data_IF_611752819763
#
_entry.id   IF_611752819763
#
_cell.length_a   1.000
_cell.length_b   1.000
_cell.length_c   1.000
_cell.angle_alpha   90.00
_cell.angle_beta   90.00
_cell.angle_gamma   90.00
#
_symmetry.space_group_name_H-M   'P 1'
#
loop_
_entity.id
_entity.type
_entity.pdbx_description
1 polymer ?
#
# COMPACT_ATOMS: atom_id res chain seq x y z
N UNK A 1 47.10 -28.14 1.16
CA UNK A 1 46.35 -27.94 2.15
C UNK A 1 46.73 -26.25 2.01
N UNK A 2 45.47 -25.52 1.43
CA UNK A 2 46.09 -24.22 1.37
C UNK A 2 45.45 -23.11 0.11
N UNK A 3 44.57 -24.11 -0.67
CA UNK A 3 43.53 -23.69 -1.36
C UNK A 3 42.19 -22.97 -1.48
N UNK A 4 41.34 -23.64 -0.41
CA UNK A 4 39.82 -23.86 -0.07
C UNK A 4 40.28 -22.17 0.85
N UNK A 5 41.05 -21.44 0.67
CA UNK A 5 40.48 -19.71 1.44
C UNK A 5 39.67 -18.77 0.55
N UNK A 6 40.18 -18.88 -0.59
CA UNK A 6 39.70 -17.57 -1.40
C UNK A 6 38.63 -17.69 -2.51
N UNK A 7 37.70 -18.64 -1.73
CA UNK A 7 36.36 -18.69 -2.87
C UNK A 7 35.08 -18.04 -2.13
N UNK A 8 35.75 -17.61 -0.72
CA UNK A 8 34.49 -17.29 0.27
C UNK A 8 34.13 -15.89 0.56
N UNK A 9 35.08 -15.39 -0.31
CA UNK A 9 35.53 -13.81 -0.19
C UNK A 9 34.64 -12.85 -1.48
N UNK A 10 34.59 -13.81 -2.37
CA UNK A 10 33.43 -13.20 -4.02
C UNK A 10 32.03 -12.96 -3.84
N UNK A 11 31.47 -13.85 -2.38
CA UNK A 11 29.99 -13.84 -2.70
C UNK A 11 29.28 -12.56 -2.00
N UNK A 12 30.19 -11.67 -1.66
CA UNK A 12 29.25 -10.32 -0.85
C UNK A 12 29.14 -9.41 -2.18
N UNK A 13 28.05 -9.88 -2.68
CA UNK A 13 27.32 -9.25 -4.00
C UNK A 13 26.53 -8.00 -3.33
N UNK A 14 27.39 -6.43 -2.90
CA UNK A 14 26.28 -6.09 -2.27
C UNK A 14 24.81 -5.59 -2.90
N UNK A 15 24.10 -6.05 -1.31
CA UNK A 15 22.64 -6.23 -1.46
C UNK A 15 22.57 -4.40 -1.58
N UNK A 16 22.21 -3.87 -2.64
CA UNK A 16 22.34 -2.35 -3.06
C UNK A 16 21.29 -2.16 -1.68
N UNK A 17 21.48 -1.09 -0.76
CA UNK A 17 20.51 -0.24 -0.01
C UNK A 17 19.41 0.42 -0.52
N UNK A 18 19.71 0.71 -2.49
CA UNK A 18 18.94 1.03 -2.91
C UNK A 18 17.27 1.27 -2.80
N UNK A 19 16.52 -0.03 -2.29
CA UNK A 19 15.24 -0.24 -2.25
C UNK A 19 15.31 0.59 -0.74
N UNK A 20 15.29 0.44 0.06
CA UNK A 20 15.25 0.55 1.62
C UNK A 20 15.28 2.71 1.26
N UNK A 21 16.17 2.89 1.06
CA UNK A 21 16.75 4.00 1.01
C UNK A 21 15.03 5.09 0.19
N UNK A 22 15.16 4.43 -1.25
CA UNK A 22 13.72 4.81 -1.59
C UNK A 22 12.53 4.92 -0.90
N UNK A 23 12.16 3.13 -0.08
CA UNK A 23 11.11 3.27 0.84
C UNK A 23 11.29 4.11 1.84
N UNK A 24 12.21 4.70 2.06
CA UNK A 24 12.44 5.80 3.41
C UNK A 24 11.89 6.91 2.90
N UNK A 25 12.51 7.54 1.53
CA UNK A 25 12.24 8.86 1.10
C UNK A 25 10.72 9.18 0.58
N UNK A 26 10.04 8.40 0.46
CA UNK A 26 8.78 7.80 0.17
C UNK A 26 7.65 7.96 1.38
N UNK A 27 8.41 7.55 2.24
CA UNK A 27 7.81 7.79 3.80
C UNK A 27 7.84 8.88 4.11
N UNK A 28 8.86 9.66 3.91
CA UNK A 28 9.20 11.03 4.39
C UNK A 28 8.38 12.13 3.58
N UNK A 29 8.20 11.80 2.43
CA UNK A 29 7.25 12.46 1.36
C UNK A 29 5.85 12.83 1.89
N UNK A 30 5.28 11.37 2.46
CA UNK A 30 4.33 10.91 2.98
C UNK A 30 3.95 12.17 4.19
N UNK A 31 5.03 12.04 5.16
CA UNK A 31 4.97 12.63 6.28
C UNK A 31 4.91 14.05 5.80
N UNK A 32 5.73 14.87 5.10
CA UNK A 32 6.01 15.87 4.79
C UNK A 32 4.32 16.62 4.20
N UNK A 33 3.47 15.61 3.57
CA UNK A 33 2.19 16.13 2.74
C UNK A 33 1.23 16.17 3.88
N UNK A 34 1.34 15.55 4.23
CA UNK A 34 0.25 15.05 5.63
C UNK A 34 0.35 16.06 6.93
N UNK A 35 1.75 16.67 7.02
CA UNK A 35 1.91 17.36 7.89
C UNK A 35 1.77 18.86 7.08
N UNK A 36 2.20 19.09 6.17
CA UNK A 36 1.90 20.23 5.64
C UNK A 36 0.68 20.85 5.56
N UNK A 37 -0.39 19.85 4.89
CA UNK A 37 -1.89 20.13 4.49
C UNK A 37 -2.21 20.08 6.11
N UNK A 38 -1.85 19.90 6.67
CA UNK A 38 -2.59 19.76 8.48
C UNK A 38 -2.05 20.97 9.08
N UNK A 39 -1.13 21.55 8.88
CA UNK A 39 -0.25 22.75 9.34
C UNK A 39 -1.21 23.64 8.99
N UNK A 40 -1.23 23.86 7.14
CA UNK A 40 -2.00 24.59 6.31
C UNK A 40 -3.72 25.03 6.99
N UNK A 41 -4.13 23.82 7.48
CA UNK A 41 -5.34 23.70 8.06
C UNK A 41 -5.81 24.31 9.45
N UNK A 42 -4.36 24.44 10.31
CA UNK A 42 -4.36 25.15 11.40
C UNK A 42 -3.85 26.63 11.16
N UNK A 43 -3.30 26.89 10.41
CA UNK A 43 -3.00 28.69 9.91
C UNK A 43 -4.11 28.90 9.65
N UNK A 44 -5.17 28.54 8.61
CA UNK A 44 -6.33 28.48 8.39
C UNK A 44 -7.50 29.14 9.57
N UNK A 45 -7.32 28.14 10.07
CA UNK A 45 -8.29 28.37 11.69
C UNK A 45 -7.68 29.59 12.56
N UNK A 46 -6.25 29.45 12.64
CA UNK A 46 -5.46 30.92 13.51
C UNK A 46 -6.23 31.89 12.80
N UNK A 47 -6.08 32.32 11.15
CA UNK A 47 -5.80 33.59 10.48
C UNK A 47 -7.47 33.72 10.13
N UNK A 48 -8.37 32.66 10.84
CA UNK A 48 -9.88 32.72 10.31
C UNK A 48 -10.09 32.61 8.73
N UNK A 49 -9.04 31.74 7.93
CA UNK A 49 -9.03 32.30 6.63
C UNK A 49 -9.61 30.80 6.18
N UNK A 50 -10.35 30.53 6.08
CA UNK A 50 -11.02 28.45 6.16
C UNK A 50 -11.00 27.98 4.77
N UNK A 51 -10.80 28.77 3.64
CA UNK A 51 -10.42 28.03 2.50
C UNK A 51 -9.03 27.88 2.19
N UNK A 52 -8.41 27.94 3.60
CA UNK A 52 -6.84 27.23 3.56
C UNK A 52 -6.71 26.11 4.47
N UNK A 53 -8.18 25.73 4.89
CA UNK A 53 -8.79 24.54 5.50
C UNK A 53 -9.35 23.51 4.40
N UNK A 54 -9.95 23.83 3.44
CA UNK A 54 -10.96 23.49 2.69
C UNK A 54 -10.64 23.48 1.48
N UNK A 55 -9.41 23.88 0.69
CA UNK A 55 -9.32 23.89 -0.46
C UNK A 55 -10.11 25.23 -1.56
N UNK A 56 -11.39 25.15 -1.54
CA UNK A 56 -12.20 26.23 -1.61
C UNK A 56 -13.42 26.75 -0.61
N UNK A 57 -14.28 27.69 -0.86
CA UNK A 57 -15.08 28.61 0.05
C UNK A 57 -16.32 27.07 -0.01
N UNK A 58 -16.62 26.73 -0.81
CA UNK A 58 -17.57 25.61 -1.11
C UNK A 58 -17.58 24.44 -0.76
N UNK A 59 -16.50 24.39 -0.37
CA UNK A 59 -16.09 22.97 0.07
C UNK A 59 -15.59 22.85 2.26
N UNK A 60 -16.23 21.95 3.08
CA UNK A 60 -15.99 22.43 3.92
C UNK A 60 -14.90 21.93 4.30
N UNK A 61 -14.19 23.07 5.58
CA UNK A 61 -13.10 23.11 6.11
C UNK A 61 -12.41 22.07 6.94
N UNK A 62 -11.22 21.34 6.70
CA UNK A 62 -10.89 20.24 7.69
C UNK A 62 -10.98 21.15 9.29
N UNK A 63 -11.37 20.18 10.03
CA UNK A 63 -11.70 19.92 11.16
C UNK A 63 -10.49 20.63 12.38
N UNK A 64 -10.48 21.22 13.52
CA UNK A 64 -9.14 21.90 13.73
C UNK A 64 -8.52 20.57 14.44
N UNK A 65 -9.46 19.95 14.88
CA UNK A 65 -9.14 18.59 15.68
C UNK A 65 -8.32 17.57 15.15
N UNK A 66 -9.14 17.17 13.91
CA UNK A 66 -8.83 16.49 12.94
C UNK A 66 -6.92 16.84 12.40
N UNK A 67 -7.11 17.85 11.85
CA UNK A 67 -5.71 18.57 11.62
C UNK A 67 -4.77 18.59 13.09
N UNK A 68 -4.45 18.82 14.23
CA UNK A 68 -3.89 18.07 15.26
C UNK A 68 -3.88 17.21 15.25
N UNK A 69 -4.56 15.99 15.50
CA UNK A 69 -4.47 14.38 15.20
C UNK A 69 -3.52 13.95 14.28
N UNK A 70 -3.74 14.49 12.93
CA UNK A 70 -2.50 14.36 11.79
C UNK A 70 -1.24 14.77 11.79
N UNK A 71 -1.07 15.66 12.79
CA UNK A 71 0.02 16.54 13.11
C UNK A 71 0.79 15.56 14.18
N UNK A 72 0.10 15.00 14.94
CA UNK A 72 0.54 13.74 16.26
C UNK A 72 1.00 12.73 15.37
N UNK A 73 0.25 11.89 14.58
CA UNK A 73 0.14 10.59 13.82
C UNK A 73 1.56 10.71 13.05
N UNK A 74 1.47 12.34 11.81
CA UNK A 74 2.86 12.35 11.08
C UNK A 74 4.02 12.64 12.24
N UNK A 75 4.16 13.06 13.01
CA UNK A 75 5.82 12.98 13.90
C UNK A 75 5.35 11.89 14.94
N UNK A 76 4.67 11.04 15.06
CA UNK A 76 4.95 9.88 15.50
C UNK A 76 5.25 8.31 14.41
N UNK A 77 4.90 8.47 13.22
CA UNK A 77 5.83 8.41 12.22
C UNK A 77 6.87 8.71 11.95
N UNK A 78 7.77 9.99 11.90
CA UNK A 78 8.49 10.37 11.62
C UNK A 78 9.97 10.30 12.53
N UNK A 79 9.30 9.86 14.11
CA UNK A 79 9.82 9.01 14.85
C UNK A 79 10.17 7.69 14.66
N UNK A 80 9.15 6.58 14.15
CA UNK A 80 9.39 5.33 13.94
C UNK A 80 10.33 5.34 12.79
N UNK A 81 10.40 6.14 11.37
CA UNK A 81 11.26 5.91 10.34
C UNK A 81 12.58 6.59 11.23
N UNK A 82 13.14 7.42 11.89
CA UNK A 82 14.52 8.00 12.44
C UNK A 82 15.03 7.11 13.47
N UNK A 83 15.17 5.67 12.89
CA UNK A 83 16.05 4.96 13.42
C UNK A 83 17.38 5.23 13.81
N UNK A 84 18.43 4.66 14.92
CA UNK A 84 17.71 4.42 16.35
C UNK A 84 17.13 5.65 17.12
N UNK A 85 15.65 5.81 17.56
CA UNK A 85 14.96 6.64 18.00
C UNK A 85 15.80 5.84 19.62
N UNK A 86 15.94 7.41 20.25
CA UNK A 86 15.96 7.05 22.06
C UNK A 86 14.50 6.27 22.09
N UNK A 87 14.50 5.23 23.47
CA UNK A 87 13.21 4.42 23.84
C UNK A 87 12.55 5.09 24.52
N UNK A 88 12.38 6.73 25.07
CA UNK A 88 11.64 7.53 25.97
C UNK A 88 11.28 8.57 24.32
N UNK A 89 11.31 8.63 23.07
CA UNK A 89 10.89 9.12 22.53
C UNK A 89 10.02 8.30 21.59
N UNK A 90 10.12 6.86 21.82
CA UNK A 90 9.62 6.07 21.03
C UNK A 90 8.04 5.96 21.67
N UNK A 91 8.10 5.79 22.86
CA UNK A 91 7.05 5.80 24.06
C UNK A 91 6.59 6.94 23.99
N UNK A 92 6.73 8.24 24.27
CA UNK A 92 5.95 9.30 23.96
C UNK A 92 5.18 9.53 22.57
N UNK A 93 6.07 9.43 21.43
CA UNK A 93 5.17 8.85 20.16
C UNK A 93 3.85 7.85 20.67
N UNK A 94 4.35 6.94 21.03
CA UNK A 94 3.28 5.83 21.22
C UNK A 94 2.14 6.56 22.36
N UNK A 95 2.21 7.34 23.31
CA UNK A 95 1.37 8.14 23.87
C UNK A 95 0.50 8.76 23.69
N UNK A 96 1.22 9.73 22.72
CA UNK A 96 0.24 10.44 21.35
C UNK A 96 -0.10 9.79 20.61
N UNK A 97 0.19 8.75 20.04
CA UNK A 97 -1.09 7.86 18.99
C UNK A 97 -1.99 7.28 19.70
N UNK A 98 -1.85 7.06 21.00
CA UNK A 98 -2.97 6.55 22.02
C UNK A 98 -3.86 7.48 22.46
N UNK A 99 -3.44 8.53 22.65
CA UNK A 99 -4.66 9.83 22.87
C UNK A 99 -5.19 10.25 21.67
N UNK A 100 -4.72 10.59 20.36
CA UNK A 100 -5.63 10.37 19.16
C UNK A 100 -6.18 9.24 19.06
N UNK A 101 -5.87 7.96 19.02
CA UNK A 101 -7.13 6.96 19.21
C UNK A 101 -8.26 7.22 20.39
N UNK A 102 -7.91 7.78 21.67
CA UNK A 102 -9.11 7.82 22.64
C UNK A 102 -10.32 9.06 22.27
N UNK A 103 -9.07 10.14 21.91
CA UNK A 103 -9.97 11.24 21.54
C UNK A 103 -11.04 11.17 20.67
N UNK A 104 -10.82 10.15 19.34
CA UNK A 104 -11.42 9.79 18.10
C UNK A 104 -12.77 9.28 18.63
N UNK A 105 -12.16 8.32 19.68
CA UNK A 105 -13.10 7.25 20.33
C UNK A 105 -14.58 8.40 21.00
N UNK A 106 -13.53 9.19 21.68
CA UNK A 106 -15.04 10.09 22.44
C UNK A 106 -15.63 11.24 21.77
N UNK A 107 -15.02 11.46 20.05
CA UNK A 107 -15.87 12.20 19.62
C UNK A 107 -16.75 11.58 18.88
N UNK A 108 -16.37 10.64 18.12
CA UNK A 108 -17.37 9.20 17.80
C UNK A 108 -18.58 9.00 18.48
N UNK A 109 -18.20 8.40 19.51
CA UNK A 109 -19.20 8.08 20.22
C UNK A 109 -20.00 9.31 20.84
N UNK A 110 -19.64 10.76 21.03
CA UNK A 110 -20.46 11.80 21.29
C UNK A 110 -21.43 12.30 20.32
N UNK A 111 -21.05 11.99 18.83
CA UNK A 111 -21.94 11.94 17.75
C UNK A 111 -23.15 11.36 17.88
N UNK A 112 -23.62 9.87 18.18
CA UNK A 112 -24.56 9.38 18.56
C UNK A 112 -25.08 9.40 20.21
N UNK A 113 -24.46 10.27 21.18
CA UNK A 113 -25.33 9.94 22.41
C UNK A 113 -25.52 11.53 22.89
N UNK A 114 -25.10 12.43 21.83
CA UNK A 114 -25.71 13.69 22.20
C UNK A 114 -24.89 14.21 23.66
N UNK A 115 -23.91 13.49 24.24
CA UNK A 115 -23.15 13.71 25.48
C UNK A 115 -22.97 15.32 25.72
N UNK A 116 -22.59 15.73 26.50
CA UNK A 116 -22.58 17.34 26.45
C UNK A 116 -20.27 17.30 26.34
N UNK A 117 -19.77 16.00 25.81
CA UNK A 117 -18.67 16.52 26.20
C UNK A 117 -17.81 16.98 24.68
N UNK A 118 -18.17 17.92 24.48
CA UNK A 118 -18.25 18.54 23.59
C UNK A 118 -16.54 19.29 23.39
N UNK A 119 -15.63 18.23 23.02
CA UNK A 119 -14.07 18.44 22.95
C UNK A 119 -13.76 19.22 22.08
N UNK A 120 -14.46 19.27 20.68
CA UNK A 120 -14.44 20.63 19.75
C UNK A 120 -15.06 21.68 20.18
N UNK A 121 -16.02 21.77 20.89
CA UNK A 121 -16.19 23.58 21.40
C UNK A 121 -14.92 23.87 22.23
N UNK A 122 -14.61 23.34 23.08
CA UNK A 122 -13.14 23.69 23.79
C UNK A 122 -12.40 23.85 22.89
N UNK A 123 -12.11 23.36 21.94
CA UNK A 123 -11.52 23.70 20.52
C UNK A 123 -11.61 24.92 20.12
N UNK A 124 -12.74 25.36 19.96
CA UNK A 124 -13.55 26.16 18.87
C UNK A 124 -14.53 26.54 19.55
N UNK A 125 -14.73 27.62 20.36
CA UNK A 125 -15.85 28.37 20.42
C UNK A 125 -17.35 29.05 19.52
N UNK A 126 -16.98 29.27 18.29
CA UNK A 126 -18.01 29.76 17.68
C UNK A 126 -17.61 28.82 16.37
N UNK A 127 -18.26 28.05 15.73
CA UNK A 127 -18.39 27.10 14.59
C UNK A 127 -19.56 27.91 13.94
N UNK A 128 -18.80 28.26 12.85
CA UNK A 128 -19.88 29.16 11.47
C UNK A 128 -20.69 27.59 11.06
N UNK A 129 -21.95 27.97 10.39
CA UNK A 129 -22.52 26.79 9.56
C UNK A 129 -22.13 26.55 8.19
N UNK A 130 -22.24 25.38 7.63
CA UNK A 130 -22.13 25.22 6.24
C UNK A 130 -23.22 24.31 5.86
N UNK A 131 -24.29 25.04 4.86
CA UNK A 131 -25.29 24.01 4.54
C UNK A 131 -26.29 23.44 5.77
N UNK A 132 -25.89 24.37 6.73
CA UNK A 132 -26.84 23.32 8.35
C UNK A 132 -26.06 22.99 9.13
N UNK A 133 -25.10 22.57 9.05
CA UNK A 133 -24.48 21.58 9.72
C UNK A 133 -22.88 22.70 10.10
N UNK A 134 -22.66 22.35 11.70
CA UNK A 134 -21.64 23.18 12.24
C UNK A 134 -20.17 23.18 11.73
N UNK A 135 -19.52 24.18 11.25
CA UNK A 135 -18.02 23.79 10.78
C UNK A 135 -17.03 23.74 11.80
N UNK A 136 -15.72 22.83 11.27
CA UNK A 136 -14.59 22.87 12.08
C UNK A 136 -15.01 21.63 13.61
N UNK A 137 -16.18 20.86 13.22
CA UNK A 137 -16.65 19.55 13.91
C UNK A 137 -16.04 18.51 12.91
N UNK A 138 -16.09 17.13 13.90
CA UNK A 138 -14.89 16.21 12.95
C UNK A 138 -16.12 15.28 12.30
N UNK A 139 -16.15 15.32 11.08
CA UNK A 139 -16.83 13.87 10.86
C UNK A 139 -17.10 12.57 11.51
N UNK A 140 -17.83 12.19 12.00
CA UNK A 140 -17.64 10.89 12.56
C UNK A 140 -16.97 9.58 11.12
N UNK A 141 -17.46 9.59 9.95
CA UNK A 141 -16.40 8.89 9.37
C UNK A 141 -14.83 9.03 9.69
N UNK A 142 -14.05 10.42 9.96
CA UNK A 142 -12.96 10.46 10.19
C UNK A 142 -12.39 10.38 11.53
N UNK A 143 -13.47 10.05 12.19
CA UNK A 143 -13.03 9.84 13.92
C UNK A 143 -12.76 7.93 13.76
N UNK A 144 -13.52 7.76 12.67
CA UNK A 144 -13.38 6.20 12.51
C UNK A 144 -11.74 5.79 12.05
N UNK A 145 -11.46 6.56 10.84
CA UNK A 145 -10.30 6.27 10.34
C UNK A 145 -9.28 7.12 10.53
N UNK A 146 -9.29 7.40 11.83
CA UNK A 146 -8.53 7.92 12.76
C UNK A 146 -7.98 7.11 13.20
N UNK A 147 -9.09 6.38 14.60
CA UNK A 147 -8.99 4.97 15.28
C UNK A 147 -8.40 4.42 14.43
N UNK A 148 -8.25 3.54 13.50
CA UNK A 148 -7.88 2.86 12.17
C UNK A 148 -6.35 3.35 12.50
N UNK A 149 -6.23 4.34 11.70
CA UNK A 149 -4.81 4.89 11.27
C UNK A 149 -3.60 4.56 12.51
N UNK A 150 -4.09 5.44 13.98
CA UNK A 150 -3.69 5.06 14.98
C UNK A 150 -3.70 4.08 15.21
N UNK A 151 -4.37 3.10 15.12
CA UNK A 151 -4.39 1.37 15.78
C UNK A 151 -2.93 0.69 14.99
N UNK A 152 -3.02 1.16 13.92
CA UNK A 152 -2.00 0.63 12.83
C UNK A 152 -0.47 1.28 13.03
N UNK A 153 -0.13 2.51 13.57
CA UNK A 153 0.82 3.12 13.38
C UNK A 153 0.80 2.46 15.00
N UNK A 154 0.17 2.33 16.09
CA UNK A 154 0.13 1.83 17.77
C UNK A 154 0.97 0.34 17.40
N UNK A 155 0.24 -0.78 16.64
CA UNK A 155 0.78 -1.84 16.22
C UNK A 155 2.62 -1.58 16.09
N UNK A 156 2.68 -0.68 14.76
CA UNK A 156 4.37 -0.67 14.48
C UNK A 156 5.12 0.01 15.41
N UNK A 157 4.71 1.04 16.27
CA UNK A 157 5.26 1.47 17.17
C UNK A 157 5.53 0.04 18.59
N UNK A 158 4.73 -0.62 18.67
CA UNK A 158 4.91 -1.40 19.99
C UNK A 158 5.16 -2.59 19.95
N UNK A 159 5.67 -3.10 18.54
CA UNK A 159 5.92 -4.31 18.19
C UNK A 159 7.59 -4.39 18.07
N UNK A 160 7.76 -5.75 18.75
CA UNK A 160 9.53 -6.06 18.40
C UNK A 160 9.49 -6.13 16.99
N UNK A 161 11.06 -5.85 16.63
CA UNK A 161 10.80 -6.34 15.18
C UNK A 161 11.35 -8.19 15.00
N UNK A 162 10.57 -8.34 13.92
CA UNK A 162 10.56 -9.80 13.43
C UNK A 162 8.72 -10.28 13.86
N UNK A 163 7.74 -9.62 14.68
CA UNK A 163 6.76 -10.24 14.65
C UNK A 163 5.69 -9.76 13.35
N UNK A 164 5.55 -11.00 12.64
CA UNK A 164 5.30 -10.65 11.30
C UNK A 164 3.27 -10.23 11.26
N UNK A 165 2.68 -11.14 12.22
CA UNK A 165 1.21 -10.98 12.74
C UNK A 165 1.13 -9.61 12.99
N UNK A 166 1.57 -8.50 13.35
CA UNK A 166 1.28 -7.56 13.99
C UNK A 166 1.80 -6.66 12.82
N UNK A 167 2.39 -6.87 11.78
CA UNK A 167 3.37 -5.81 11.18
C UNK A 167 2.32 -6.43 9.98
N UNK A 168 1.37 -7.36 9.25
CA UNK A 168 0.60 -7.48 8.21
C UNK A 168 -0.71 -7.00 9.15
N UNK A 169 -1.12 -7.15 9.85
CA UNK A 169 -2.20 -5.89 10.60
C UNK A 169 -2.43 -4.78 10.86
N UNK A 170 -0.95 -4.18 10.82
CA UNK A 170 -1.04 -2.50 10.66
C UNK A 170 -0.87 -2.30 9.36
N UNK A 171 -0.51 -3.45 8.38
CA UNK A 171 -0.69 -2.85 6.74
C UNK A 171 -1.91 -2.97 6.25
N UNK A 172 -2.97 -4.45 6.60
CA UNK A 172 -4.34 -4.19 6.50
C UNK A 172 -5.38 -3.12 6.78
N UNK A 173 -4.90 -2.54 8.35
CA UNK A 173 -5.57 -1.50 9.04
C UNK A 173 -5.36 0.14 8.30
N UNK A 174 -4.29 0.32 7.75
CA UNK A 174 -3.25 1.20 6.90
C UNK A 174 -4.18 1.45 5.35
N UNK A 175 -4.47 0.09 4.69
CA UNK A 175 -4.96 -0.19 3.60
C UNK A 175 -6.60 0.55 3.53
N UNK A 176 -7.13 0.02 4.63
CA UNK A 176 -8.24 0.63 4.82
C UNK A 176 -8.83 1.94 5.32
N UNK A 177 -7.61 2.70 5.36
CA UNK A 177 -7.25 3.76 5.65
C UNK A 177 -7.58 4.76 4.45
N UNK A 178 -6.25 4.01 3.40
CA UNK A 178 -6.49 4.61 2.52
C UNK A 178 -7.79 4.65 1.40
N UNK A 179 -8.58 3.23 1.04
CA UNK A 179 -9.67 2.93 0.57
C UNK A 179 -10.68 3.36 1.27
N UNK A 180 -10.70 4.44 2.04
CA UNK A 180 -11.90 5.05 2.88
C UNK A 180 -11.48 6.48 2.26
N UNK A 181 -10.18 6.92 1.95
CA UNK A 181 -10.01 8.39 1.67
C UNK A 181 -9.65 8.18 -0.02
N UNK A 182 -9.57 7.01 -0.32
CA UNK A 182 -9.97 7.43 -2.05
C UNK A 182 -11.57 7.33 -2.31
N UNK A 183 -12.29 6.66 -1.37
CA UNK A 183 -13.79 6.68 -2.01
C UNK A 183 -14.32 8.31 -1.45
N UNK A 184 -13.91 9.30 -0.44
CA UNK A 184 -14.56 10.21 -0.30
C UNK A 184 -13.72 11.17 -1.25
N UNK A 185 -12.03 11.00 -1.83
CA UNK A 185 -11.85 11.67 -3.07
C UNK A 185 -12.46 11.43 -4.28
N UNK A 186 -13.16 10.50 -4.37
CA UNK A 186 -13.92 9.97 -5.48
C UNK A 186 -15.37 10.60 -5.32
N UNK A 187 -15.68 10.82 -4.56
CA UNK A 187 -17.01 11.65 -4.14
C UNK A 187 -16.85 13.29 -4.64
N UNK A 188 -15.78 13.66 -4.47
CA UNK A 188 -15.75 15.13 -4.35
C UNK A 188 -15.14 15.01 -6.09
N UNK A 189 -14.99 13.96 -6.66
CA UNK A 189 -14.53 13.90 -8.26
C UNK A 189 -15.42 14.14 -8.83
N UNK A 190 -16.74 12.99 -8.52
CA UNK A 190 -17.73 13.02 -9.35
C UNK A 190 -18.53 14.53 -9.23
N UNK A 191 -18.25 15.53 -8.42
CA UNK A 191 -19.02 16.88 -8.41
C UNK A 191 -20.17 16.41 -7.01
N UNK A 192 -19.92 15.21 -6.24
CA UNK A 192 -21.25 14.89 -5.47
C UNK A 192 -20.44 14.58 -4.33
N UNK A 193 -19.76 15.34 -3.66
CA UNK A 193 -19.20 14.97 -2.25
C UNK A 193 -19.72 14.37 -0.90
N UNK A 194 -19.60 13.12 -1.09
CA UNK A 194 -20.45 12.30 0.22
C UNK A 194 -21.14 13.06 1.48
N UNK A 195 -21.86 12.69 1.86
CA UNK A 195 -23.15 13.64 3.13
C UNK A 195 -23.27 14.65 2.75
N UNK A 196 -22.77 15.56 1.77
CA UNK A 196 -23.14 16.86 1.51
C UNK A 196 -24.46 16.88 1.45
N UNK A 197 -25.43 17.87 1.98
CA UNK A 197 -26.76 17.73 1.98
C UNK A 197 -27.52 17.04 3.18
N UNK A 198 -26.75 16.32 3.49
CA UNK A 198 -27.58 15.54 5.07
C UNK A 198 -27.58 16.04 6.25
N UNK A 199 -27.50 15.09 7.05
CA UNK A 199 -27.42 15.59 8.56
C UNK A 199 -26.44 14.97 8.88
N UNK A 200 -25.43 14.85 8.43
CA UNK A 200 -24.27 14.07 8.97
C UNK A 200 -23.20 14.86 8.33
N UNK A 201 -22.13 15.52 9.76
CA UNK A 201 -21.11 15.96 8.93
C UNK A 201 -20.18 15.21 8.13
N UNK A 202 -19.85 16.06 6.84
CA UNK A 202 -18.97 15.41 5.63
C UNK A 202 -18.05 15.63 6.39
N UNK A 203 -17.19 14.37 5.30
CA UNK A 203 -15.08 14.37 5.47
C UNK A 203 -14.96 15.72 4.49
N UNK A 204 -14.20 16.70 4.81
CA UNK A 204 -12.92 17.72 3.96
C UNK A 204 -12.31 16.79 3.18
N UNK A 205 -12.35 17.68 1.99
CA UNK A 205 -11.63 16.57 0.72
C UNK A 205 -9.35 17.11 1.36
N UNK A 206 -9.20 18.00 2.00
CA UNK A 206 -8.39 17.83 2.47
C UNK A 206 -7.81 16.75 3.16
N UNK A 207 -8.84 16.52 3.97
CA UNK A 207 -8.70 15.40 5.17
C UNK A 207 -8.44 13.74 4.79
N UNK A 208 -9.45 13.63 3.64
CA UNK A 208 -9.73 12.57 2.57
C UNK A 208 -7.88 12.16 1.93
N UNK A 209 -7.37 13.68 1.42
CA UNK A 209 -6.15 13.35 1.02
C UNK A 209 -5.11 13.31 2.09
N UNK A 210 -5.09 13.32 3.00
CA UNK A 210 -3.96 13.22 4.44
C UNK A 210 -4.17 11.95 4.59
N UNK A 211 -5.48 11.06 4.70
CA UNK A 211 -5.56 10.23 5.06
C UNK A 211 -5.28 8.80 4.13
N UNK A 212 -5.16 9.53 2.89
CA UNK A 212 -4.05 8.35 1.55
C UNK A 212 -2.87 8.57 1.72
N UNK A 213 -2.37 10.05 1.85
CA UNK A 213 -0.77 10.10 2.32
C UNK A 213 -0.22 9.22 3.31
N UNK A 214 -0.67 9.55 4.08
CA UNK A 214 -0.92 8.75 5.97
C UNK A 214 -0.66 7.29 5.53
N UNK A 215 -1.91 6.86 5.33
CA UNK A 215 -1.96 5.40 4.70
C UNK A 215 -1.04 4.55 3.79
N UNK A 216 -0.75 5.38 2.97
CA UNK A 216 0.88 4.76 2.18
C UNK A 216 1.92 4.90 3.19
N UNK A 217 2.14 6.12 4.10
CA UNK A 217 3.17 6.01 4.66
C UNK A 217 2.90 5.01 5.81
N UNK A 218 2.01 4.35 6.17
CA UNK A 218 1.96 3.37 7.21
C UNK A 218 1.98 2.04 6.36
N UNK A 219 1.95 1.75 5.39
CA UNK A 219 1.72 0.27 4.74
C UNK A 219 3.55 0.30 4.12
N UNK A 220 4.06 1.37 4.07
CA UNK A 220 5.42 1.57 3.54
C UNK A 220 6.35 0.98 4.90
N UNK A 221 5.70 1.79 6.33
CA UNK A 221 6.55 1.60 7.64
C UNK A 221 6.21 0.15 7.89
N UNK A 222 5.17 -0.52 7.23
CA UNK A 222 4.74 -2.20 7.71
C UNK A 222 5.91 -3.16 7.21
N UNK A 223 6.21 -2.61 5.80
CA UNK A 223 7.33 -2.71 5.14
C UNK A 223 7.29 -4.00 3.95
N UNK A 224 7.93 -4.41 2.79
CA UNK A 224 7.71 -4.64 1.34
C UNK A 224 7.31 -6.64 1.86
N UNK A 225 7.58 -6.86 3.10
CA UNK A 225 6.92 -8.55 3.05
C UNK A 225 5.81 -8.67 3.05
N UNK A 226 4.87 -7.29 3.43
CA UNK A 226 3.59 -7.69 4.21
C UNK A 226 2.14 -6.88 2.65
N UNK A 227 1.17 -7.39 2.89
CA UNK A 227 -0.25 -6.99 1.67
C UNK A 227 -0.51 -5.83 2.21
N UNK A 228 -0.50 -5.03 1.40
CA UNK A 228 -1.06 -5.04 0.06
C UNK A 228 0.73 -4.50 -0.96
N UNK A 229 1.57 -3.95 -0.02
CA UNK A 229 3.09 -4.28 -0.96
C UNK A 229 4.00 -5.13 -1.38
N UNK A 230 3.78 -5.91 -0.55
CA UNK A 230 4.59 -7.63 -1.50
C UNK A 230 3.63 -7.84 -3.08
N UNK A 231 2.57 -7.25 -2.87
CA UNK A 231 2.01 -7.41 -4.45
C UNK A 231 2.04 -6.37 -5.88
N UNK A 232 3.25 -5.72 -4.94
CA UNK A 232 3.27 -4.81 -5.96
C UNK A 232 4.99 -4.71 -6.19
N UNK A 233 5.69 -5.07 -5.29
CA UNK A 233 6.76 -5.08 -5.26
C UNK A 233 7.03 -6.77 -5.27
N UNK A 234 8.11 -6.73 -6.56
CA UNK A 234 8.69 -8.25 -7.09
C UNK A 234 8.89 -8.45 -8.29
N UNK A 235 9.44 -9.41 -8.62
CA UNK A 235 9.79 -9.86 -9.91
C UNK A 235 8.99 -11.09 -10.59
N UNK A 236 8.04 -11.79 -9.47
CA UNK A 236 6.89 -12.29 -10.38
C UNK A 236 5.79 -12.16 -10.84
N UNK A 237 5.04 -12.83 -11.45
CA UNK A 237 4.03 -12.57 -12.37
C UNK A 237 2.75 -11.15 -11.42
N UNK A 238 2.51 -11.84 -10.24
CA UNK A 238 1.21 -11.04 -9.35
C UNK A 238 1.93 -9.18 -9.11
N UNK A 239 3.09 -9.36 -8.97
CA UNK A 239 3.28 -7.37 -8.81
C UNK A 239 3.80 -6.82 -10.17
N UNK A 240 4.68 -7.38 -11.28
CA UNK A 240 4.11 -7.11 -12.67
C UNK A 240 2.63 -6.25 -12.86
N UNK A 241 1.38 -8.10 -12.96
CA UNK A 241 0.39 -7.35 -13.59
C UNK A 241 -0.38 -6.23 -12.50
N UNK A 242 0.03 -6.26 -10.68
CA UNK A 242 -0.82 -5.42 -10.46
C UNK A 242 -0.23 -3.75 -10.44
N UNK A 243 1.22 -3.41 -11.12
CA UNK A 243 1.65 -2.64 -11.51
C UNK A 243 1.43 -1.92 -12.63
N UNK A 244 0.63 -2.58 -13.80
CA UNK A 244 -0.19 -2.23 -15.10
C UNK A 244 -1.19 -2.52 -15.08
N UNK A 245 -2.18 -3.18 -13.94
CA UNK A 245 -3.65 -3.22 -14.35
C UNK A 245 -4.12 -1.90 -13.34
N UNK A 246 -3.30 -2.15 -11.82
CA UNK A 246 -3.83 -0.94 -10.75
C UNK A 246 -4.26 0.47 -11.23
N UNK A 247 -3.12 0.90 -11.68
CA UNK A 247 -2.78 2.23 -12.39
C UNK A 247 -4.11 2.34 -13.85
N UNK A 248 -3.91 1.43 -14.15
CA UNK A 248 -4.79 1.64 -15.51
C UNK A 248 -6.24 1.54 -15.15
N UNK A 249 -7.18 1.13 -13.60
CA UNK A 249 -8.17 0.68 -13.80
C UNK A 249 -8.71 2.23 -12.88
N UNK A 250 -7.39 2.68 -11.41
CA UNK A 250 -7.49 3.86 -11.75
C UNK A 250 -7.81 5.10 -12.19
N UNK A 251 -6.75 4.80 -12.97
CA UNK A 251 -6.98 6.11 -14.33
C UNK A 251 -8.11 5.85 -15.21
N UNK A 252 -8.78 4.98 -15.59
CA UNK A 252 -10.12 4.88 -15.99
C UNK A 252 -10.99 5.36 -15.24
N UNK A 253 -10.93 5.40 -13.57
CA UNK A 253 -12.15 5.77 -13.42
C UNK A 253 -11.97 7.27 -13.04
N UNK A 254 -10.57 7.60 -13.02
CA UNK A 254 -10.47 8.97 -12.77
C UNK A 254 -10.97 9.81 -13.96
N UNK A 255 -10.25 9.11 -15.65
CA UNK A 255 -11.00 9.88 -16.79
C UNK A 255 -12.39 9.85 -16.65
N UNK A 256 -13.23 8.46 -16.14
CA UNK A 256 -14.56 8.71 -16.04
C UNK A 256 -15.26 9.96 -15.69
N UNK A 257 -14.49 10.33 -14.53
CA UNK A 257 -15.26 11.02 -13.18
C UNK A 257 -15.22 12.27 -14.59
N UNK A 258 -13.74 12.88 -14.87
CA UNK A 258 -13.11 13.95 -15.82
C UNK A 258 -14.06 14.36 -17.49
N UNK A 259 -14.51 13.07 -17.64
CA UNK A 259 -15.44 13.00 -19.35
C UNK A 259 -16.79 13.59 -18.84
N UNK A 260 -17.51 12.79 -17.43
CA UNK A 260 -18.78 13.18 -17.11
C UNK A 260 -18.74 14.89 -16.94
N UNK A 261 -17.77 15.64 -16.14
CA UNK A 261 -17.81 17.16 -15.90
C UNK A 261 -17.56 17.64 -17.47
N UNK A 262 -16.23 17.20 -18.59
CA UNK A 262 -16.52 17.68 -19.37
C UNK A 262 -17.39 17.89 -21.18
N UNK A 263 -17.84 16.86 -20.78
CA UNK A 263 -18.37 16.70 -21.70
C UNK A 263 -19.84 15.98 -21.95
N UNK A 264 -20.78 15.94 -20.50
CA UNK A 264 -21.87 16.57 -20.66
C UNK A 264 -22.75 17.54 -20.71
N UNK A 265 -22.12 18.79 -20.26
CA UNK A 265 -22.34 20.19 -20.97
C UNK A 265 -22.69 20.06 -21.93
N UNK A 266 -21.41 19.43 -23.17
CA UNK A 266 -21.67 19.32 -24.46
C UNK A 266 -23.31 18.63 -25.02
N UNK A 267 -23.39 17.50 -24.60
CA UNK A 267 -24.34 16.28 -25.28
C UNK A 267 -25.56 16.46 -24.62
N UNK A 268 -25.66 16.82 -23.37
CA UNK A 268 -26.80 16.94 -22.84
C UNK A 268 -27.67 15.93 -23.16
N UNK A 269 -27.31 14.71 -23.07
CA UNK A 269 -27.66 13.28 -23.50
C UNK A 269 -26.40 12.18 -21.79
N UNK A 270 -27.15 11.64 -21.59
CA UNK A 270 -26.72 11.11 -20.44
C UNK A 270 -25.86 9.28 -20.99
N UNK A 271 -26.70 9.24 -21.96
CA UNK A 271 -26.47 8.01 -22.16
C UNK A 271 -25.79 7.90 -23.10
N UNK A 272 -25.41 8.86 -24.27
CA UNK A 272 -24.53 9.17 -25.03
C UNK A 272 -22.78 9.36 -24.35
N UNK A 273 -23.03 9.74 -23.59
CA UNK A 273 -21.38 9.98 -22.64
C UNK A 273 -21.19 8.67 -22.07
N UNK A 274 -21.93 7.96 -21.32
CA UNK A 274 -21.41 6.97 -20.51
C UNK A 274 -21.65 5.70 -21.52
N UNK A 275 -22.20 5.26 -22.82
CA UNK A 275 -21.93 4.46 -23.67
C UNK A 275 -20.48 4.86 -24.46
N UNK A 276 -20.37 6.03 -25.28
CA UNK A 276 -19.26 6.31 -25.54
C UNK A 276 -17.40 5.82 -24.17
N UNK A 277 -18.20 6.61 -23.12
CA UNK A 277 -16.88 6.25 -21.88
C UNK A 277 -16.71 4.73 -22.04
N UNK A 278 -18.01 4.41 -22.12
CA UNK A 278 -17.77 2.32 -21.84
C UNK A 278 -16.67 1.87 -22.65
N UNK A 279 -16.95 2.62 -23.99
CA UNK A 279 -16.40 1.79 -25.48
C UNK A 279 -14.68 2.18 -25.37
N UNK A 280 -14.57 2.99 -24.98
CA UNK A 280 -13.21 3.77 -24.64
C UNK A 280 -12.56 3.21 -23.65
N UNK A 281 -13.28 2.73 -22.20
CA UNK A 281 -13.00 1.94 -21.27
C UNK A 281 -12.19 0.28 -21.93
N UNK A 282 -13.07 -0.10 -22.76
CA UNK A 282 -13.14 -1.54 -23.13
C UNK A 282 -11.77 -1.73 -24.27
N UNK A 283 -12.01 -0.59 -24.77
CA UNK A 283 -10.50 -0.65 -25.99
C UNK A 283 -9.46 -0.18 -25.66
N UNK A 284 -9.33 0.48 -24.15
CA UNK A 284 -7.94 0.73 -23.12
C UNK A 284 -7.64 -0.81 -22.94
N UNK A 285 -8.73 -1.22 -22.17
CA UNK A 285 -8.37 -2.29 -21.48
C UNK A 285 -7.95 -3.66 -22.09
N UNK A 286 -8.40 -3.72 -23.51
CA UNK A 286 -8.18 -4.65 -24.21
C UNK A 286 -6.73 -4.52 -25.14
N UNK A 287 -6.55 -3.27 -25.15
CA UNK A 287 -4.70 -2.87 -25.48
C UNK A 287 -4.06 -3.20 -24.16
N UNK A 288 -4.26 -2.81 -23.41
CA UNK A 288 -3.76 -3.23 -22.28
C UNK A 288 -3.36 -4.50 -21.70
N UNK A 289 -3.77 -5.32 -21.67
CA UNK A 289 -4.39 -6.67 -22.38
C UNK A 289 -3.69 -7.25 -22.55
N UNK A 290 -3.81 -6.85 -24.27
CA UNK A 290 -2.91 -7.53 -25.25
C UNK A 290 -1.20 -7.08 -25.20
N UNK A 291 -1.18 -6.23 -25.11
CA UNK A 291 0.52 -5.77 -24.09
C UNK A 291 1.23 -6.69 -22.89
N UNK A 292 0.55 -6.93 -22.50
CA UNK A 292 0.33 -7.72 -21.23
C UNK A 292 0.56 -8.83 -21.68
N UNK A 293 0.14 -9.62 -22.26
CA UNK A 293 0.04 -11.07 -22.57
C UNK A 293 0.61 -11.30 -23.54
N UNK A 294 1.30 -10.10 -24.40
CA UNK A 294 2.69 -10.35 -25.54
C UNK A 294 3.96 -9.86 -24.76
N UNK A 295 3.93 -9.67 -23.54
CA UNK A 295 4.71 -9.14 -22.82
C UNK A 295 5.09 -10.36 -21.74
N UNK A 296 4.31 -10.86 -21.19
CA UNK A 296 4.29 -11.94 -19.98
C UNK A 296 4.48 -13.35 -20.75
N UNK A 297 3.37 -13.62 -22.00
CA UNK A 297 3.60 -14.38 -22.57
C UNK A 297 4.80 -14.96 -23.56
N UNK A 298 5.92 -13.80 -24.06
CA UNK A 298 6.74 -14.65 -24.45
C UNK A 298 8.03 -14.58 -23.30
N UNK A 299 7.93 -14.12 -21.98
CA UNK A 299 8.57 -14.78 -20.91
C UNK A 299 8.05 -15.89 -20.48
N UNK A 300 7.23 -16.62 -20.64
CA UNK A 300 6.45 -17.78 -20.30
C UNK A 300 7.03 -18.91 -21.12
N UNK A 301 6.89 -18.64 -22.29
CA UNK A 301 7.04 -19.41 -23.65
C UNK A 301 8.51 -20.06 -23.94
N UNK A 302 9.43 -18.68 -23.50
CA UNK A 302 11.00 -18.98 -23.40
C UNK A 302 11.26 -19.72 -22.04
N UNK A 303 10.82 -18.89 -20.71
CA UNK A 303 10.83 -20.45 -19.87
C UNK A 303 10.51 -21.70 -19.51
N UNK A 304 9.10 -22.26 -20.40
CA UNK A 304 8.64 -23.30 -20.49
C UNK A 304 10.00 -23.72 -21.87
N UNK A 305 10.29 -22.92 -22.99
CA UNK A 305 11.03 -24.02 -23.85
C UNK A 305 12.65 -24.69 -23.34
N UNK A 306 13.33 -22.92 -22.37
CA UNK A 306 14.87 -23.80 -21.46
C UNK A 306 14.14 -24.85 -20.84
N UNK A 307 13.00 -25.21 -20.02
CA UNK A 307 12.59 -25.74 -19.12
C UNK A 307 12.57 -27.60 -19.65
N UNK A 308 11.89 -27.79 -21.02
CA UNK A 308 11.59 -28.64 -21.80
C UNK A 308 13.34 -28.92 -22.48
N UNK A 309 13.88 -28.42 -22.61
CA UNK A 309 15.35 -28.43 -23.30
C UNK A 309 15.97 -28.95 -22.21
N UNK A 310 15.95 -28.18 -20.88
CA UNK A 310 16.91 -29.02 -19.83
C UNK A 310 16.76 -30.31 -19.55
N UNK A 311 15.74 -30.40 -19.51
CA UNK A 311 14.70 -32.05 -19.39
C UNK A 311 15.07 -33.12 -20.62
N UNK A 312 15.61 -32.21 -22.05
CA UNK A 312 15.48 -33.20 -22.78
C UNK A 312 17.87 -33.65 -23.13
N UNK A 313 17.56 -32.85 -22.89
CA UNK A 313 19.74 -32.62 -21.94
C UNK A 313 19.64 -33.82 -21.16
N UNK A 314 18.90 -33.70 -20.09
CA UNK A 314 19.21 -34.83 -18.40
C UNK A 314 19.03 -35.85 -19.59
N UNK A 315 17.85 -36.31 -20.20
CA UNK A 315 17.73 -37.60 -20.30
C UNK A 315 18.45 -38.20 -21.18
N UNK A 316 18.91 -37.20 -22.37
CA UNK A 316 20.19 -37.51 -23.17
C UNK A 316 21.57 -37.67 -22.58
N UNK A 317 21.83 -36.90 -21.62
CA UNK A 317 23.05 -37.42 -20.28
C UNK A 317 22.70 -38.46 -19.62
N UNK A 318 21.50 -39.47 -19.44
CA UNK A 318 20.98 -40.52 -18.52
C UNK A 318 21.52 -41.66 -19.63
N UNK A 319 20.42 -41.71 -20.66
CA UNK A 319 20.77 -42.52 -22.06
C UNK A 319 22.73 -42.47 -22.66
N UNK A 320 23.27 -41.68 -22.51
CA UNK A 320 24.39 -41.57 -22.83
C UNK A 320 25.10 -42.24 -21.55
N UNK A 321 25.03 -42.07 -20.65
CA UNK A 321 25.59 -42.83 -19.22
C UNK A 321 25.02 -44.00 -18.94
N UNK A 322 24.05 -44.49 -19.81
CA UNK A 322 23.44 -46.18 -19.44
C UNK A 322 24.00 -46.65 -20.50
N UNK A 323 24.04 -45.95 -22.09
CA UNK A 323 24.70 -46.78 -22.94
C UNK A 323 26.21 -47.04 -22.56
N UNK A 324 27.16 -46.22 -22.24
CA UNK A 324 28.26 -46.32 -21.79
C UNK A 324 28.51 -47.24 -20.88
N UNK A 325 27.82 -47.06 -19.56
CA UNK A 325 28.07 -48.14 -18.55
C UNK A 325 28.05 -49.45 -18.90
N UNK A 326 26.86 -49.67 -19.67
CA UNK A 326 26.40 -51.26 -20.21
C UNK A 326 27.38 -51.77 -21.23
N UNK A 327 27.61 -50.94 -21.89
CA UNK A 327 29.01 -51.34 -23.15
C UNK A 327 30.15 -51.33 -22.77
N UNK A 328 30.73 -51.22 -21.37
CA UNK A 328 32.05 -51.86 -21.09
C UNK A 328 32.09 -53.41 -21.08
N UNK A 329 33.10 -53.88 -21.56
CA UNK A 329 33.68 -55.52 -21.19
C UNK A 329 33.69 -55.59 -19.62
N UNK A 330 34.38 -54.76 -18.89
CA UNK A 330 35.09 -54.79 -17.81
C UNK A 330 33.31 -55.04 -16.49
N UNK A 331 33.26 -55.75 -15.31
CA UNK A 331 32.20 -56.16 -14.74
C UNK A 331 32.31 -54.55 -13.82
N UNK A 332 31.46 -54.01 -14.17
CA UNK A 332 31.58 -52.93 -12.65
C UNK A 332 30.03 -52.67 -12.21
N UNK A 333 30.15 -52.62 -10.68
CA UNK A 333 29.25 -52.07 -9.58
C UNK A 333 29.53 -50.63 -9.22
N UNK A 334 28.19 -49.93 -8.60
CA UNK A 334 28.16 -48.82 -7.77
C UNK A 334 27.81 -49.02 -6.37
N UNK A 335 28.54 -49.25 -5.43
CA UNK A 335 28.04 -49.42 -4.08
C UNK A 335 28.53 -48.24 -3.30
N UNK A 336 27.22 -48.05 -2.36
CA UNK A 336 27.09 -47.27 -1.26
C UNK A 336 27.21 -47.06 -0.48
N UNK A 337 28.78 -46.28 0.11
CA UNK A 337 30.10 -46.05 1.24
C UNK A 337 29.39 -46.25 2.57
N UNK A 338 27.87 -46.06 2.92
CA UNK A 338 27.77 -45.85 4.25
C UNK A 338 26.98 -47.36 4.56
N UNK A 339 26.53 -47.82 3.58
CA UNK A 339 25.84 -49.06 4.25
C UNK A 339 26.11 -50.67 3.49
N UNK A 340 27.48 -50.36 2.59
CA UNK A 340 28.31 -51.56 1.24
C UNK A 340 26.91 -52.47 0.55
N UNK A 341 25.43 -51.30 -0.18
CA UNK A 341 25.14 -51.99 -0.88
C UNK A 341 25.05 -51.90 -2.05
N UNK A 342 24.85 -52.74 -3.10
CA UNK A 342 25.44 -52.36 -4.97
C UNK A 342 23.95 -51.66 -4.80
N UNK A 343 24.04 -50.83 -5.32
CA UNK A 343 23.29 -49.42 -6.22
C UNK A 343 22.89 -49.57 -7.28
N UNK A 344 23.60 -49.86 -8.18
CA UNK A 344 23.98 -50.27 -9.54
C UNK A 344 24.77 -50.95 -10.11
N UNK A 345 24.85 -51.69 -11.29
CA UNK A 345 25.31 -52.37 -11.53
C UNK A 345 25.20 -52.53 -13.43
N UNK A 346 26.34 -52.77 -14.40
CA UNK A 346 26.14 -53.00 -15.78
C UNK A 346 25.79 -54.42 -15.88
N UNK A 347 25.39 -54.37 -16.64
CA UNK A 347 24.71 -55.67 -18.39
C UNK A 347 25.74 -56.63 -18.02
N UNK A 348 27.54 -56.69 -18.00
CA UNK A 348 28.11 -56.93 -17.94
C UNK A 348 28.55 -58.20 -16.71
N UNK A 349 28.32 -57.14 -15.58
CA UNK A 349 28.24 -57.52 -14.11
C UNK A 349 27.36 -58.65 -13.72
N UNK A 350 26.37 -58.66 -14.42
CA UNK A 350 24.99 -59.41 -13.74
C UNK A 350 24.96 -60.43 -14.76
N UNK A 351 25.72 -60.86 -15.87
CA UNK A 351 26.04 -62.07 -16.65
C UNK A 351 26.36 -63.20 -16.35
#
# INVERSE_FOLDING_TARGET
MGETSTIKDSLDIGHDGRPEDILRRLMLVCIAITAGISGIAIVGWVLNWLTLAGIRTDYIPMALSTALMFIVLSGALLVYIRRPANFHVRKLAGVGVFLVILISLIIFIDFFTEMKIDIEQMLQSHPEKFGGVPTGRMSPITSVNLIVAGSSLLLLLTSPAGKRGARGMAAGLATLVISVGFVIILGYLYGTPLLYGGNIIPVALTTAIVFVFLGIGLIVAAGQDYWPLNSFVGMSLRPRLMRTFFPVTISIVLIHSLFDIFLFPLTDNHALSVSLMAILSVMIVSIVVNKITQSIGGDIDRADTRRKKAEVDLIRSKEFSETVFNSMNDAISVIDVNNFRIIDANTFFLN
#
